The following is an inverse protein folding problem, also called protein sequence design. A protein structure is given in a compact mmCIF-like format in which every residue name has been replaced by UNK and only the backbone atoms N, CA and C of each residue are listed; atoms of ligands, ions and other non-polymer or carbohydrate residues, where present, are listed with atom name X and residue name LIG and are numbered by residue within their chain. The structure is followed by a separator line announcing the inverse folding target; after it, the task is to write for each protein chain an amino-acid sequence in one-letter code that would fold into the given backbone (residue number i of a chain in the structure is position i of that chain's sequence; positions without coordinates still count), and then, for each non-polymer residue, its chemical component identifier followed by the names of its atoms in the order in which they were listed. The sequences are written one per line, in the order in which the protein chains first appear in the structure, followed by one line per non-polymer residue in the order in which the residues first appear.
data_IF_924152279588
#
_entry.id   IF_924152279588
#
_cell.length_a   1.000
_cell.length_b   1.000
_cell.length_c   1.000
_cell.angle_alpha   90.00
_cell.angle_beta   90.00
_cell.angle_gamma   90.00
#
_symmetry.space_group_name_H-M   'P 1'
#
loop_
_entity.id
_entity.type
_entity.pdbx_description
1 polymer ?
#
# COMPACT_ATOMS: atom_id res chain seq x y z
N UNK A 1 1.31 11.86 -8.30
CA UNK A 1 0.42 10.31 -8.80
C UNK A 1 -0.74 10.42 -8.15
N UNK A 2 -1.26 9.93 -7.96
CA UNK A 2 -2.50 9.50 -7.19
C UNK A 2 -2.23 8.17 -6.09
N UNK A 3 -2.89 8.90 -4.62
CA UNK A 3 -2.53 8.17 -3.80
C UNK A 3 -3.19 6.86 -3.73
N UNK A 4 -3.95 6.38 -4.80
CA UNK A 4 -4.65 5.21 -5.33
C UNK A 4 -3.52 4.34 -5.87
N UNK A 5 -2.64 5.43 -6.92
CA UNK A 5 -1.54 4.69 -7.63
C UNK A 5 -0.61 4.04 -6.74
N UNK A 6 -0.02 5.16 -5.87
CA UNK A 6 1.29 4.59 -4.99
C UNK A 6 0.74 3.17 -4.46
N UNK A 7 -0.57 2.75 -4.02
CA UNK A 7 -0.57 1.57 -2.90
C UNK A 7 -0.48 0.35 -3.43
N UNK A 8 -1.18 1.03 -5.38
CA UNK A 8 -0.63 -0.38 -6.07
C UNK A 8 0.65 -0.37 -6.59
N UNK A 9 1.15 0.49 -6.67
CA UNK A 9 3.07 0.44 -6.79
C UNK A 9 3.50 -0.47 -5.17
N UNK A 10 3.29 0.44 -4.10
CA UNK A 10 3.67 -0.11 -2.83
C UNK A 10 3.48 -1.91 -2.93
N UNK A 11 1.98 -2.43 -3.80
CA UNK A 11 1.98 -3.66 -3.34
C UNK A 11 2.20 -4.58 -4.43
N UNK A 12 2.79 -4.02 -5.56
CA UNK A 12 3.66 -4.91 -6.68
C UNK A 12 4.72 -4.85 -5.97
N UNK A 13 5.34 -3.71 -5.36
CA UNK A 13 6.83 -3.88 -5.09
C UNK A 13 6.67 -4.95 -4.07
N UNK A 14 5.94 -4.79 -3.25
CA UNK A 14 5.58 -6.62 -2.34
C UNK A 14 5.73 -8.01 -3.12
N UNK A 15 5.47 -7.98 -4.47
CA UNK A 15 5.12 -9.23 -4.94
C UNK A 15 3.92 -9.74 -4.16
N UNK A 16 2.80 -8.47 -3.62
CA UNK A 16 1.27 -8.79 -3.12
C UNK A 16 0.55 -9.11 -4.08
N UNK A 17 -0.72 -9.79 -3.97
CA UNK A 17 -2.06 -9.32 -5.04
C UNK A 17 -2.71 -8.64 -3.98
N UNK A 18 -3.53 -8.16 -4.14
CA UNK A 18 -4.82 -7.65 -2.96
C UNK A 18 -5.09 -8.28 -1.91
N UNK A 19 -5.46 -9.18 -2.14
CA UNK A 19 -6.10 -10.25 -0.73
C UNK A 19 -4.72 -10.65 0.34
N UNK A 20 -3.63 -10.96 -0.31
CA UNK A 20 -2.56 -10.60 0.57
C UNK A 20 -1.81 -9.54 1.03
N UNK A 21 -2.28 -8.33 0.19
CA UNK A 21 -1.58 -7.14 0.73
C UNK A 21 -2.73 -6.63 2.24
N UNK A 22 -4.14 -7.15 1.92
CA UNK A 22 -5.49 -6.78 2.71
C UNK A 22 -4.98 -7.03 4.14
N UNK A 23 -4.71 -8.71 4.04
CA UNK A 23 -4.72 -9.84 4.87
C UNK A 23 -3.54 -9.13 6.17
N UNK A 24 -2.80 -8.73 5.06
CA UNK A 24 -1.22 -8.66 5.83
C UNK A 24 -0.97 -6.90 6.30
N UNK A 25 -1.87 -5.98 6.06
CA UNK A 25 -1.97 -5.28 6.92
C UNK A 25 -3.51 -4.84 7.57
N UNK A 26 -4.62 -5.91 7.48
CA UNK A 26 -5.09 -6.15 8.64
C UNK A 26 -6.32 -4.65 7.85
N UNK A 27 -6.67 -4.32 6.28
CA UNK A 27 -7.31 -3.61 6.21
C UNK A 27 -8.18 -4.24 5.15
N UNK A 28 -9.48 -4.19 5.17
CA UNK A 28 -10.42 -4.41 4.04
C UNK A 28 -9.95 -4.20 3.24
N UNK A 29 -10.39 -5.66 2.49
CA UNK A 29 -10.06 -6.17 0.69
C UNK A 29 -10.59 -5.21 0.17
N UNK A 30 -11.93 -4.36 0.05
CA UNK A 30 -12.79 -3.71 -0.91
C UNK A 30 -12.17 -2.19 -0.53
N UNK A 31 -11.75 -1.89 1.11
CA UNK A 31 -11.03 0.06 0.80
C UNK A 31 -9.57 -0.16 0.22
N UNK A 32 -8.66 -1.25 0.08
CA UNK A 32 -7.35 -1.41 -1.11
C UNK A 32 -8.05 -1.16 -2.54
N UNK A 33 -9.25 -1.93 -2.86
CA UNK A 33 -10.00 -2.00 -3.85
C UNK A 33 -10.20 -0.35 -4.23
N UNK A 34 -11.18 0.05 -3.46
CA UNK A 34 -11.41 1.33 -3.13
C UNK A 34 -10.65 2.46 -3.80
N UNK A 35 -9.14 2.45 -2.75
CA UNK A 35 -8.06 3.57 -3.02
C UNK A 35 -7.24 2.85 -4.71
N UNK A 36 -6.87 1.54 -4.84
CA UNK A 36 -7.00 1.40 -6.59
C UNK A 36 -7.13 2.09 -7.18
N UNK A 37 -8.72 1.56 -7.22
CA UNK A 37 -9.96 2.29 -8.31
C UNK A 37 -10.34 3.80 -8.64
N UNK A 38 -9.62 4.62 -7.20
CA UNK A 38 -9.87 6.36 -6.34
C UNK A 38 -11.39 6.72 -6.44
N UNK A 39 -11.62 5.63 -6.01
CA UNK A 39 -13.49 5.93 -5.57
C UNK A 39 -13.26 5.50 -3.85
N UNK A 40 -12.17 5.97 -2.87
CA UNK A 40 -11.55 6.66 -1.73
C UNK A 40 -10.24 7.16 -1.70
N UNK A 41 -10.73 8.41 -1.47
CA UNK A 41 -8.94 9.00 -1.07
C UNK A 41 -8.74 8.65 0.30
N UNK A 42 -7.19 7.92 0.15
CA UNK A 42 -6.05 7.37 0.86
C UNK A 42 -5.72 8.24 2.48
N UNK A 43 -5.98 8.43 3.53
CA UNK A 43 -5.37 9.37 3.92
C UNK A 43 -4.13 9.68 4.28
N UNK A 44 -3.48 10.87 3.96
CA UNK A 44 -1.60 11.05 4.01
C UNK A 44 -0.95 9.98 4.91
N UNK A 45 -1.63 10.34 6.17
CA UNK A 45 -0.49 9.59 6.92
C UNK A 45 -0.28 8.03 6.99
N UNK A 46 -1.60 7.40 6.35
CA UNK A 46 -1.62 5.76 6.31
C UNK A 46 -0.58 5.70 5.45
N UNK A 47 -0.62 6.31 4.06
CA UNK A 47 0.44 5.74 3.12
C UNK A 47 1.95 5.69 3.85
N UNK A 48 2.15 6.79 4.11
CA UNK A 48 3.45 6.75 5.02
C UNK A 48 3.80 5.37 6.32
N UNK A 49 2.41 5.59 6.69
CA UNK A 49 2.62 3.99 7.75
C UNK A 49 2.85 2.74 7.03
N UNK A 50 1.86 2.59 5.90
CA UNK A 50 2.60 1.47 5.04
C UNK A 50 3.87 1.66 4.31
N UNK A 51 4.31 2.58 4.01
CA UNK A 51 5.51 2.69 3.27
C UNK A 51 6.63 2.10 4.15
N UNK A 52 6.57 3.30 5.78
CA UNK A 52 7.70 2.57 6.65
C UNK A 52 7.66 1.08 7.09
N UNK A 53 6.26 0.29 7.17
CA UNK A 53 6.38 -0.94 7.58
C UNK A 53 7.05 -1.82 6.94
N UNK A 54 6.65 -1.55 5.48
CA UNK A 54 7.16 -2.43 4.63
C UNK A 54 8.62 -2.74 4.61
N UNK A 55 9.59 -1.64 4.29
CA UNK A 55 10.69 -0.83 4.62
C UNK A 55 11.36 -1.90 6.02
N UNK A 56 10.75 -1.67 7.57
CA UNK A 56 11.38 -1.90 8.46
C UNK A 56 11.66 -3.52 8.37
N UNK A 57 10.18 -4.42 7.73
CA UNK A 57 10.24 -5.61 7.42
C UNK A 57 11.49 -5.78 6.25
N UNK A 58 12.06 -5.07 5.58
CA UNK A 58 12.48 -5.50 4.76
C UNK A 58 11.78 -6.31 3.78
N UNK A 59 10.69 -5.86 2.93
CA UNK A 59 9.25 -6.29 2.24
C UNK A 59 9.76 -5.15 0.82
N UNK A 60 10.66 -4.09 1.08
CA UNK A 60 10.98 -2.93 0.34
C UNK A 60 12.44 -2.57 0.28
N UNK A 61 13.25 -2.75 -0.53
CA UNK A 61 14.60 -1.83 -0.30
C UNK A 61 14.16 -0.68 -0.06
N UNK A 62 15.21 0.13 1.05
CA UNK A 62 14.76 1.25 1.09
C UNK A 62 15.39 1.91 -0.29
N UNK A 63 14.84 2.64 -1.34
CA UNK A 63 15.37 3.54 -2.14
C UNK A 63 15.42 5.19 -1.38
N UNK A 64 16.16 5.20 -0.49
CA UNK A 64 16.70 6.31 0.13
C UNK A 64 17.37 7.09 -0.97
N UNK A 65 17.35 8.10 -1.35
CA UNK A 65 17.91 8.82 -2.49
C UNK A 65 18.33 10.07 -1.72
#
# INVERSE_FOLDING_TARGET
MSRGKEVKELREKMGMNRRVFSDYYGIPYRTVQDWEAEKRELPDYLLRLLKYRAEIERRIKSEDN
#
